data_IF_940541588587
#
_entry.id   IF_940541588587
#
_cell.length_a   1.000
_cell.length_b   1.000
_cell.length_c   1.000
_cell.angle_alpha   90.00
_cell.angle_beta   90.00
_cell.angle_gamma   90.00
#
_symmetry.space_group_name_H-M   'P 1'
#
loop_
_entity.id
_entity.type
_entity.pdbx_description
1 polymer ?
#
# COMPACT_ATOMS: atom_id res chain seq x y z
N UNK A 1 -16.25 3.23 -20.93
CA UNK A 1 -15.82 2.97 -19.59
C UNK A 1 -17.05 3.41 -19.20
N UNK A 2 -17.73 2.27 -18.13
CA UNK A 2 -19.37 2.08 -18.05
C UNK A 2 -18.48 3.08 -16.81
N UNK A 3 -20.04 3.26 -15.84
CA UNK A 3 -20.28 4.21 -14.84
C UNK A 3 -20.28 3.06 -13.48
N UNK A 4 -19.59 3.87 -12.78
CA UNK A 4 -19.70 2.86 -11.97
C UNK A 4 -20.67 2.06 -10.33
N UNK A 5 -22.10 2.42 -10.83
CA UNK A 5 -23.11 1.41 -10.44
C UNK A 5 -23.41 0.12 -11.69
N UNK A 6 -23.30 0.46 -13.02
CA UNK A 6 -23.03 -0.77 -13.68
C UNK A 6 -22.28 -1.83 -13.31
N UNK A 7 -20.46 -1.14 -13.18
CA UNK A 7 -19.24 -2.05 -12.53
C UNK A 7 -19.83 -2.63 -11.17
N UNK A 8 -20.73 -2.14 -9.99
CA UNK A 8 -21.03 -2.42 -9.06
C UNK A 8 -22.26 -3.60 -8.87
N UNK A 9 -22.85 -3.61 -10.15
CA UNK A 9 -24.08 -4.27 -10.30
C UNK A 9 -23.68 -5.67 -10.84
N UNK A 10 -22.49 -5.70 -11.64
CA UNK A 10 -21.72 -6.80 -11.97
C UNK A 10 -20.59 -8.02 -11.38
N UNK A 11 -20.70 -6.96 -9.92
CA UNK A 11 -19.65 -7.39 -8.98
C UNK A 11 -20.78 -7.68 -7.92
N UNK A 12 -21.42 -7.25 -7.86
CA UNK A 12 -23.14 -7.50 -6.51
C UNK A 12 -23.36 -8.92 -7.17
N UNK A 13 -24.10 -8.99 -8.77
CA UNK A 13 -24.44 -10.03 -9.33
C UNK A 13 -23.41 -11.24 -9.19
N UNK A 14 -22.14 -11.29 -8.87
CA UNK A 14 -21.26 -12.17 -8.39
C UNK A 14 -20.96 -12.22 -7.24
N UNK A 15 -21.16 -11.76 -6.28
CA UNK A 15 -21.04 -11.85 -4.80
C UNK A 15 -22.11 -11.94 -4.26
N UNK A 16 -23.01 -12.00 -4.76
CA UNK A 16 -24.18 -12.30 -3.74
C UNK A 16 -24.89 -10.84 -3.56
N UNK A 17 -24.81 -9.58 -4.10
CA UNK A 17 -25.15 -8.68 -3.51
C UNK A 17 -24.18 -7.37 -2.95
N UNK A 18 -24.73 -6.34 -3.02
CA UNK A 18 -24.31 -4.98 -2.84
C UNK A 18 -23.57 -5.00 -1.39
N UNK A 19 -24.35 -5.45 -0.57
CA UNK A 19 -23.66 -5.33 0.77
C UNK A 19 -22.59 -6.58 1.17
N UNK A 20 -22.22 -7.53 -0.33
CA UNK A 20 -21.43 -8.34 0.39
C UNK A 20 -20.14 -7.89 -0.60
N UNK A 21 -20.72 -6.98 -1.41
CA UNK A 21 -19.11 -6.18 -2.14
C UNK A 21 -18.71 -5.48 -0.90
N UNK A 22 -19.41 -4.16 -0.51
CA UNK A 22 -19.01 -3.22 0.02
C UNK A 22 -19.24 -3.83 1.40
N UNK A 23 -19.68 -4.33 2.03
CA UNK A 23 -19.92 -4.72 3.69
C UNK A 23 -18.86 -4.72 4.50
N UNK A 24 -17.47 -5.29 4.14
CA UNK A 24 -16.11 -5.19 4.83
C UNK A 24 -15.00 -4.65 4.46
N UNK A 25 -15.80 -3.22 3.50
CA UNK A 25 -14.38 -2.23 3.57
C UNK A 25 -14.20 -1.65 3.98
N UNK A 26 -13.02 -1.61 5.14
CA UNK A 26 -12.45 -0.55 6.49
C UNK A 26 -12.69 0.90 5.36
N UNK A 27 -13.32 1.96 5.79
CA UNK A 27 -13.10 3.25 6.09
C UNK A 27 -11.50 3.37 6.07
N UNK A 28 -11.28 4.30 5.06
CA UNK A 28 -10.24 5.36 5.71
C UNK A 28 -10.18 6.03 7.14
N UNK A 29 -8.54 6.02 7.26
CA UNK A 29 -8.32 6.88 8.55
C UNK A 29 -8.66 8.80 7.83
N UNK A 30 -9.06 9.70 8.47
CA UNK A 30 -8.94 10.80 8.66
C UNK A 30 -8.01 11.54 8.40
N UNK A 31 -7.53 12.73 7.93
CA UNK A 31 -5.92 13.12 7.88
C UNK A 31 -5.52 13.42 8.93
N UNK A 32 -6.04 13.82 9.93
CA UNK A 32 -5.17 13.79 11.93
C UNK A 32 -5.59 12.55 12.03
N UNK A 33 -5.84 11.47 11.61
CA UNK A 33 -5.68 9.92 12.29
C UNK A 33 -5.25 9.34 11.63
N UNK A 34 -4.47 10.22 10.25
CA UNK A 34 -3.17 8.97 9.41
C UNK A 34 -1.94 10.08 9.96
N UNK A 35 -1.91 11.51 10.04
CA UNK A 35 -0.83 12.42 10.74
C UNK A 35 -0.70 12.26 12.28
N UNK A 36 -1.69 11.58 13.32
CA UNK A 36 -1.25 10.85 14.61
C UNK A 36 -0.56 9.57 14.50
N UNK A 37 -0.60 9.12 13.53
CA UNK A 37 0.52 7.45 13.29
C UNK A 37 2.05 7.22 13.76
N UNK A 38 2.21 7.13 14.85
CA UNK A 38 3.97 7.62 15.00
C UNK A 38 4.72 6.60 13.49
N UNK A 39 6.03 7.47 13.64
CA UNK A 39 7.03 6.80 12.63
C UNK A 39 7.29 5.35 12.49
N UNK A 40 7.24 4.66 13.85
CA UNK A 40 7.88 3.52 13.92
C UNK A 40 6.85 2.45 13.20
N UNK A 41 5.47 2.89 13.63
CA UNK A 41 4.38 1.81 13.06
C UNK A 41 4.31 2.07 11.46
N UNK A 42 4.98 3.21 10.45
CA UNK A 42 4.91 3.32 9.02
C UNK A 42 6.14 2.70 8.84
N UNK A 43 7.22 2.52 9.47
CA UNK A 43 8.49 1.94 9.26
C UNK A 43 8.23 -0.16 9.58
N UNK A 44 7.14 -0.21 10.55
CA UNK A 44 7.14 -1.78 11.00
C UNK A 44 6.05 -2.04 9.37
N UNK A 45 5.10 -1.11 9.30
CA UNK A 45 4.09 -1.52 8.12
C UNK A 45 5.35 -1.59 6.61
N UNK A 46 6.07 -0.93 6.41
CA UNK A 46 6.82 -0.95 5.39
C UNK A 46 7.79 -2.55 5.28
N UNK A 47 8.14 -3.14 6.38
CA UNK A 47 9.08 -3.78 6.71
C UNK A 47 8.13 -5.33 6.52
N UNK A 48 6.78 -4.86 7.11
CA UNK A 48 5.74 -6.19 7.06
C UNK A 48 5.48 -6.57 5.64
N UNK A 49 5.11 -5.57 4.54
CA UNK A 49 4.87 -6.02 3.31
C UNK A 49 5.97 -6.32 2.72
N UNK A 50 7.36 -5.37 3.03
CA UNK A 50 8.73 -6.37 2.62
C UNK A 50 8.83 -7.80 2.75
N UNK A 51 8.61 -8.02 4.05
CA UNK A 51 8.70 -9.59 4.04
C UNK A 51 7.95 -10.32 3.58
N UNK A 52 6.50 -9.86 3.40
CA UNK A 52 5.08 -10.89 3.38
C UNK A 52 5.57 -11.15 1.45
N UNK A 53 6.68 -10.01 0.75
CA UNK A 53 6.92 -10.28 -1.05
C UNK A 53 7.37 -11.57 -0.74
N UNK A 54 6.95 -12.63 -1.74
CA UNK A 54 7.42 -13.89 -2.05
C UNK A 54 7.70 -14.53 -1.22
N UNK A 55 6.44 -14.38 0.42
CA UNK A 55 6.67 -15.43 0.78
C UNK A 55 4.90 -15.43 1.81
N UNK A 56 5.04 -16.89 2.59
CA UNK A 56 3.70 -17.09 3.37
C UNK A 56 3.48 -15.78 4.17
N UNK A 57 2.32 -15.42 3.74
CA UNK A 57 2.10 -14.01 4.65
C UNK A 57 1.71 -14.42 6.50
N UNK A 58 1.13 -16.01 6.48
CA UNK A 58 1.05 -16.71 7.72
C UNK A 58 2.25 -17.00 8.36
N UNK A 59 3.37 -17.00 7.51
CA UNK A 59 4.56 -17.10 8.00
C UNK A 59 5.60 -16.22 8.66
N UNK A 60 5.32 -14.85 8.11
CA UNK A 60 5.29 -13.60 8.32
C UNK A 60 4.63 -12.95 9.99
N UNK A 61 3.03 -13.28 9.93
CA UNK A 61 2.68 -13.18 10.87
C UNK A 61 3.26 -13.91 12.13
N UNK A 62 3.32 -15.25 11.91
CA UNK A 62 3.63 -16.02 13.13
C UNK A 62 5.17 -15.76 13.83
N UNK A 63 6.14 -14.64 12.77
CA UNK A 63 7.07 -14.21 13.31
C UNK A 63 6.95 -13.20 14.14
N UNK A 64 6.03 -12.31 13.46
CA UNK A 64 5.99 -10.91 13.63
C UNK A 64 6.56 -10.68 15.16
N UNK A 65 6.11 -11.11 16.55
CA UNK A 65 6.65 -10.29 17.06
C UNK A 65 7.81 -10.68 17.79
N UNK A 66 8.91 -11.48 17.03
CA UNK A 66 10.52 -12.02 17.30
C UNK A 66 10.64 -11.05 16.26
N UNK A 67 9.99 -10.63 14.83
CA UNK A 67 10.84 -9.43 13.99
C UNK A 67 10.89 -8.44 14.45
N UNK A 68 9.20 -8.05 15.23
CA UNK A 68 9.55 -6.38 15.68
C UNK A 68 10.40 -6.19 17.22
N UNK A 69 10.64 -7.56 18.00
CA UNK A 69 11.56 -7.40 18.79
C UNK A 69 12.96 -7.11 18.71
N UNK A 70 13.42 -8.26 16.85
CA UNK A 70 14.38 -7.61 16.55
C UNK A 70 14.84 -7.08 15.76
N UNK A 71 14.09 -5.80 15.59
CA UNK A 71 14.15 -4.58 14.65
C UNK A 71 14.22 -3.44 16.05
N UNK A 72 13.57 -3.46 17.22
CA UNK A 72 13.63 -2.38 18.63
C UNK A 72 12.45 -2.29 18.07
N UNK A 73 11.20 -2.43 17.89
CA UNK A 73 9.87 -1.86 18.10
C UNK A 73 9.63 -0.76 16.77
N UNK A 74 11.05 -0.83 15.38
CA UNK A 74 11.29 -0.26 14.41
C UNK A 74 11.28 1.02 14.57
N UNK A 75 11.98 1.63 15.69
CA UNK A 75 12.36 3.15 15.68
C UNK A 75 13.09 3.14 14.72
N UNK A 76 12.88 4.20 14.03
CA UNK A 76 13.65 5.04 12.48
C UNK A 76 15.03 5.34 12.89
N UNK A 77 15.25 6.05 13.86
CA UNK A 77 16.39 6.62 14.34
C UNK A 77 18.03 5.70 14.30
N UNK A 78 17.57 4.79 15.26
CA UNK A 78 18.48 3.68 15.26
C UNK A 78 18.93 3.34 14.44
N UNK A 79 17.81 2.86 13.41
CA UNK A 79 17.46 1.59 12.51
C UNK A 79 18.19 2.41 11.01
N UNK A 80 17.96 3.93 11.13
CA UNK A 80 18.83 4.58 9.52
C UNK A 80 20.17 4.71 9.96
N UNK A 81 20.75 4.09 11.07
CA UNK A 81 22.35 4.43 11.57
C UNK A 81 23.05 3.12 11.69
N UNK A 82 22.20 1.39 11.42
CA UNK A 82 22.34 0.47 11.32
C UNK A 82 24.22 0.17 10.66
N UNK A 83 25.25 -0.13 11.68
CA UNK A 83 26.29 -0.48 11.03
C UNK A 83 26.15 -2.17 10.62
N UNK A 84 27.47 -2.38 10.58
CA UNK A 84 27.31 -4.14 9.35
C UNK A 84 27.25 -4.99 11.12
N UNK A 85 27.63 -4.19 11.82
CA UNK A 85 27.56 -5.47 12.77
C UNK A 85 26.28 -5.93 13.43
N UNK A 86 25.40 -4.62 13.64
CA UNK A 86 24.01 -4.99 13.62
C UNK A 86 23.33 -5.88 12.70
N UNK A 87 23.54 -5.57 11.34
CA UNK A 87 23.20 -5.90 10.18
C UNK A 87 23.81 -7.48 9.70
N UNK A 88 24.89 -7.64 10.68
CA UNK A 88 25.19 -9.21 10.23
C UNK A 88 24.15 -9.97 11.44
N UNK A 89 24.49 -9.41 13.14
CA UNK A 89 23.57 -9.32 14.15
C UNK A 89 22.12 -10.18 13.33
N UNK A 90 21.46 -9.32 13.05
CA UNK A 90 19.82 -9.29 12.74
C UNK A 90 19.93 -10.61 11.43
N UNK A 91 21.00 -10.55 10.50
CA UNK A 91 21.11 -11.74 9.68
C UNK A 91 21.39 -13.32 10.17
N UNK A 92 22.00 -13.10 11.26
CA UNK A 92 22.02 -14.65 12.09
C UNK A 92 20.69 -14.69 12.59
N UNK A 93 20.39 -13.62 13.29
CA UNK A 93 18.79 -14.15 14.22
C UNK A 93 17.88 -14.84 13.47
N UNK A 94 17.18 -15.99 14.10
CA UNK A 94 16.66 -16.62 13.86
C UNK A 94 14.81 -15.92 14.42
N UNK A 95 14.71 -15.33 14.46
CA UNK A 95 13.12 -14.95 14.98
C UNK A 95 13.01 -14.26 13.50
N UNK A 96 14.22 -13.52 12.57
CA UNK A 96 13.57 -12.37 11.78
C UNK A 96 13.45 -14.07 9.98
N UNK A 97 13.02 -13.23 9.19
CA UNK A 97 13.47 -13.74 7.69
C UNK A 97 14.87 -13.37 7.51
N UNK A 98 15.39 -13.87 7.66
CA UNK A 98 16.97 -13.80 6.98
C UNK A 98 17.25 -13.81 5.78
N UNK A 99 17.04 -12.41 5.18
CA UNK A 99 17.42 -11.96 3.79
C UNK A 99 18.04 -10.54 3.84
N UNK A 100 19.37 -10.61 3.53
CA UNK A 100 20.05 -9.42 3.39
C UNK A 100 19.22 -7.89 2.96
N UNK A 101 18.82 -8.37 1.44
CA UNK A 101 18.34 -7.79 0.20
C UNK A 101 16.69 -6.67 1.24
N UNK A 102 16.17 -7.37 2.37
CA UNK A 102 15.07 -7.12 2.72
C UNK A 102 15.48 -6.27 4.02
N UNK A 103 16.65 -7.04 4.94
CA UNK A 103 17.21 -5.44 5.76
C UNK A 103 18.03 -4.49 5.72
N UNK A 104 18.63 -4.54 4.42
CA UNK A 104 18.93 -3.50 3.88
C UNK A 104 17.80 -2.77 3.63
N UNK A 105 16.63 -2.79 2.88
CA UNK A 105 15.69 -2.18 2.29
C UNK A 105 14.85 -1.62 3.91
N UNK A 106 15.19 -1.87 4.90
CA UNK A 106 14.29 -1.44 6.10
C UNK A 106 15.34 -0.27 6.90
N UNK A 107 16.60 -0.76 6.38
CA UNK A 107 17.24 0.67 7.12
C UNK A 107 17.21 1.54 5.99
N UNK A 108 16.92 1.16 4.92
CA UNK A 108 17.26 2.19 4.26
C UNK A 108 15.61 3.21 3.59
N UNK A 109 14.73 2.12 4.51
CA UNK A 109 13.55 2.69 4.61
C UNK A 109 13.39 3.93 6.19
N UNK A 110 13.66 3.49 7.05
CA UNK A 110 14.12 3.94 8.17
C UNK A 110 14.99 5.49 8.37
N UNK A 111 15.72 5.53 7.05
CA UNK A 111 16.32 6.84 6.82
C UNK A 111 15.35 7.44 6.28
N UNK A 112 14.70 6.79 4.87
CA UNK A 112 13.46 7.73 4.56
C UNK A 112 12.22 8.42 5.41
N UNK A 113 11.90 7.73 6.15
CA UNK A 113 10.95 7.82 7.38
C UNK A 113 11.86 9.17 8.14
N UNK A 114 13.14 8.70 8.60
CA UNK A 114 13.55 9.91 9.23
C UNK A 114 13.73 11.35 8.68
N UNK A 115 13.95 11.25 7.62
CA UNK A 115 14.09 12.62 6.75
C UNK A 115 13.26 12.71 5.90
N UNK A 116 11.83 12.19 6.07
CA UNK A 116 10.70 12.98 5.61
C UNK A 116 10.20 13.66 7.55
N UNK A 117 10.40 13.08 8.28
CA UNK A 117 9.61 13.31 9.45
C UNK A 117 10.49 14.65 9.95
N UNK A 118 11.27 14.78 9.74
CA UNK A 118 12.22 16.32 9.94
C UNK A 118 11.66 17.31 9.13
N UNK A 119 11.32 16.99 7.39
CA UNK A 119 10.79 17.60 6.88
C UNK A 119 9.53 18.52 7.18
N UNK A 120 8.79 17.37 7.38
CA UNK A 120 7.42 17.52 7.54
C UNK A 120 6.67 17.27 8.86
N UNK A 121 7.45 17.61 10.16
CA UNK A 121 6.99 17.02 11.31
C UNK A 121 5.93 15.92 11.99
N UNK A 122 6.68 14.37 10.65
CA UNK A 122 5.96 13.18 11.41
C UNK A 122 5.73 12.68 9.56
N UNK A 123 6.20 11.34 9.37
CA UNK A 123 5.69 10.57 7.94
C UNK A 123 4.27 10.67 8.18
N UNK A 124 3.45 10.53 8.98
CA UNK A 124 2.29 10.65 8.72
C UNK A 124 1.34 11.42 8.47
N UNK A 125 1.68 12.71 8.88
CA UNK A 125 2.05 14.12 8.18
C UNK A 125 1.98 14.40 7.01
N UNK A 126 3.06 14.01 6.45
CA UNK A 126 3.27 13.80 5.49
C UNK A 126 2.16 12.89 4.20
N UNK A 127 2.01 11.82 4.60
CA UNK A 127 1.31 11.12 3.94
C UNK A 127 -0.43 11.62 3.83
N UNK A 128 -0.85 12.62 5.44
CA UNK A 128 -1.87 13.14 5.22
C UNK A 128 -2.12 14.02 4.55
N UNK A 129 -1.34 15.30 4.50
CA UNK A 129 -1.31 16.52 3.52
C UNK A 129 -1.20 16.11 1.97
N UNK A 130 -0.93 15.00 1.50
CA UNK A 130 -1.09 14.68 0.52
C UNK A 130 -2.09 14.47 -0.59
N UNK A 131 -2.43 15.52 -1.54
CA UNK A 131 -3.88 15.75 -2.41
C UNK A 131 -4.20 14.55 -2.58
N UNK A 132 -5.45 14.40 -2.10
CA UNK A 132 -6.91 13.30 -2.35
C UNK A 132 -6.72 12.72 -3.88
N UNK A 133 -6.87 13.84 -4.87
CA UNK A 133 -6.49 13.76 -5.99
C UNK A 133 -5.97 13.75 -6.88
N UNK A 134 -4.36 13.29 -6.05
CA UNK A 134 -2.86 12.80 -6.58
C UNK A 134 -2.25 11.45 -6.10
N UNK A 135 -3.26 10.64 -5.96
CA UNK A 135 -3.10 9.33 -5.02
C UNK A 135 -1.65 8.40 -6.13
N UNK A 136 -1.67 8.86 -7.81
CA UNK A 136 -0.38 8.01 -8.17
C UNK A 136 0.71 8.96 -8.62
N UNK A 137 0.45 10.25 -8.04
CA UNK A 137 1.76 11.00 -7.26
C UNK A 137 2.46 10.37 -5.72
N UNK A 138 1.52 10.05 -5.15
CA UNK A 138 1.79 9.25 -4.10
C UNK A 138 2.65 8.12 -4.00
N UNK A 139 2.08 7.40 -5.25
CA UNK A 139 2.90 6.11 -5.20
C UNK A 139 3.73 6.03 -5.91
N UNK A 140 4.29 6.94 -7.07
CA UNK A 140 4.72 7.32 -7.82
C UNK A 140 6.24 7.75 -6.58
N UNK A 141 5.93 8.82 -5.44
CA UNK A 141 6.79 9.92 -4.71
C UNK A 141 7.23 8.06 -3.77
N UNK A 142 6.78 7.60 -3.44
CA UNK A 142 6.47 6.23 -2.65
C UNK A 142 7.45 5.30 -3.26
N UNK A 143 7.56 4.74 -4.36
CA UNK A 143 8.20 3.91 -4.79
C UNK A 143 9.30 4.63 -5.32
N UNK A 144 9.81 5.69 -5.47
CA UNK A 144 11.42 6.39 -5.94
C UNK A 144 12.14 6.80 -4.28
N UNK A 145 11.81 7.05 -3.47
CA UNK A 145 11.93 7.69 -2.21
C UNK A 145 12.14 6.13 -1.04
N UNK A 146 11.30 5.18 -1.37
CA UNK A 146 11.22 4.24 -0.48
C UNK A 146 11.89 3.04 -0.96
N UNK A 147 12.54 2.49 -0.40
CA UNK A 147 13.44 0.93 -0.91
C UNK A 147 12.20 -0.66 -0.96
N UNK A 148 12.07 -1.35 -1.94
CA UNK A 148 11.46 -2.12 -2.18
C UNK A 148 10.01 -1.71 -1.83
N UNK A 149 9.48 -0.42 -2.12
CA UNK A 149 8.06 -0.06 -2.00
C UNK A 149 7.81 0.79 -3.36
N UNK A 150 7.87 0.24 -4.52
CA UNK A 150 7.15 0.36 -5.62
C UNK A 150 6.15 -0.47 -6.18
N UNK A 151 5.02 -0.22 -6.90
CA UNK A 151 3.92 -0.85 -6.98
C UNK A 151 3.14 -1.46 -6.22
N UNK A 152 2.46 -2.19 -6.19
CA UNK A 152 1.60 -2.62 -5.11
C UNK A 152 1.30 -2.87 -3.60
N UNK A 153 3.25 -3.23 -3.27
CA UNK A 153 3.91 -3.10 -2.26
C UNK A 153 3.42 -1.53 -1.46
N UNK A 154 3.85 -0.30 -1.89
CA UNK A 154 3.88 0.78 -1.39
C UNK A 154 2.19 1.05 -1.60
N UNK A 155 1.09 0.83 -2.25
CA UNK A 155 -0.31 0.89 -2.19
C UNK A 155 -0.84 -0.38 -0.74
N UNK A 156 -0.22 -1.43 -0.92
CA UNK A 156 -0.70 -1.89 0.41
C UNK A 156 -0.38 -1.40 1.40
N UNK A 157 0.93 -0.88 2.07
CA UNK A 157 1.77 -0.02 3.51
C UNK A 157 0.27 0.98 3.27
N UNK A 158 0.54 1.81 2.16
CA UNK A 158 -0.63 3.07 2.16
C UNK A 158 -2.21 2.58 2.49
N UNK A 159 -2.45 1.57 2.45
CA UNK A 159 -3.76 1.37 2.45
C UNK A 159 -4.21 0.43 3.88
N UNK A 160 -3.15 -0.72 4.39
CA UNK A 160 -2.78 -0.90 5.68
C UNK A 160 -2.91 0.08 6.64
N UNK A 161 -1.65 1.30 6.66
CA UNK A 161 -2.13 2.27 7.23
C UNK A 161 -3.32 3.53 7.20
N UNK A 162 -4.17 2.63 6.47
CA UNK A 162 -5.66 3.45 6.27
C UNK A 162 -5.32 4.98 5.28
N UNK A 163 -4.71 5.48 4.49
CA UNK A 163 -4.96 5.58 3.53
C UNK A 163 -5.69 5.17 2.38
N UNK A 164 -6.60 6.53 2.25
CA UNK A 164 -7.34 5.93 0.87
C UNK A 164 -6.40 5.65 0.14
N UNK A 165 -7.10 4.86 -1.25
CA UNK A 165 -6.55 4.70 -1.94
C UNK A 165 -6.75 3.16 -3.25
N UNK A 166 -6.23 2.88 -4.03
CA UNK A 166 -6.50 0.97 -4.98
C UNK A 166 -5.57 0.26 -4.81
N UNK A 167 -5.04 -0.69 -5.25
CA UNK A 167 -4.19 -1.52 -5.39
C UNK A 167 -4.51 -1.82 -7.00
N UNK A 168 -3.45 -1.86 -7.67
CA UNK A 168 -3.63 -2.58 -8.72
C UNK A 168 -3.57 -3.78 -9.04
N UNK A 169 -4.22 -4.18 -8.41
CA UNK A 169 -4.05 -6.23 -8.66
C UNK A 169 -4.39 -6.37 -9.70
N UNK A 170 -4.50 -8.09 -10.62
CA UNK A 170 -4.71 -8.80 -11.56
C UNK A 170 -5.61 -8.34 -12.29
N UNK A 171 -6.63 -8.51 -10.86
CA UNK A 171 -8.42 -8.38 -11.54
C UNK A 171 -8.66 -6.76 -11.52
N UNK A 172 -7.99 -5.95 -10.94
CA UNK A 172 -8.26 -4.19 -10.72
C UNK A 172 -7.58 -4.13 -12.33
N UNK A 173 -6.67 -4.22 -12.73
CA UNK A 173 -5.68 -4.52 -13.51
C UNK A 173 -6.54 -4.82 -14.72
N UNK A 174 -7.59 -5.86 -15.13
CA UNK A 174 -8.30 -6.73 -16.31
C UNK A 174 -9.12 -5.82 -16.55
N UNK A 175 -9.98 -5.45 -14.88
CA UNK A 175 -11.60 -4.50 -15.22
C UNK A 175 -10.95 -2.87 -15.81
N UNK A 176 -9.91 -3.02 -15.51
CA UNK A 176 -9.55 -1.10 -16.20
C UNK A 176 -8.90 -1.30 -17.18
N UNK A 177 -8.38 -2.44 -18.54
CA UNK A 177 -8.36 -2.90 -19.56
C UNK A 177 -10.07 -3.53 -19.78
N UNK A 178 -11.00 -3.90 -19.52
CA UNK A 178 -12.23 -3.91 -20.19
C UNK A 178 -13.13 -2.69 -20.35
N UNK A 179 -12.61 -1.90 -19.09
CA UNK A 179 -13.25 -0.36 -19.37
C UNK A 179 -12.46 0.56 -20.46
N UNK A 180 -11.58 -0.26 -20.59
CA UNK A 180 -11.13 0.54 -21.99
C UNK A 180 -9.60 1.92 -21.42
N UNK A 181 -9.64 2.18 -20.00
CA UNK A 181 -8.72 3.22 -19.49
C UNK A 181 -7.57 3.01 -19.76
N UNK A 182 -6.75 1.21 -19.88
CA UNK A 182 -5.46 1.17 -20.06
C UNK A 182 -5.31 0.20 -21.07
N UNK A 183 -4.09 -0.41 -21.67
CA UNK A 183 -4.26 -1.65 -22.47
C UNK A 183 -3.61 -3.00 -21.67
N UNK A 184 -2.91 -2.89 -20.88
CA UNK A 184 -2.18 -3.87 -20.14
C UNK A 184 -2.17 -3.20 -18.19
N UNK A 185 -1.18 -3.86 -17.85
CA UNK A 185 -0.63 -3.37 -16.15
C UNK A 185 0.21 -2.19 -16.95
N UNK A 186 0.23 -1.15 -15.61
CA UNK A 186 0.69 0.37 -16.05
C UNK A 186 1.48 0.58 -15.76
N UNK A 187 2.55 0.73 -17.11
CA UNK A 187 4.41 1.08 -16.72
C UNK A 187 4.67 2.11 -17.35
N UNK A 188 3.40 3.54 -17.18
CA UNK A 188 3.93 4.89 -17.53
C UNK A 188 3.31 5.79 -17.41
N UNK A 189 3.81 6.87 -17.20
CA UNK A 189 3.05 8.17 -16.22
C UNK A 189 1.54 8.55 -17.03
N UNK A 190 1.67 8.43 -18.33
CA UNK A 190 -0.03 8.49 -18.99
C UNK A 190 -0.74 7.28 -18.55
N UNK A 191 -0.32 5.92 -18.46
CA UNK A 191 -0.89 4.98 -17.69
C UNK A 191 -1.61 5.42 -16.85
N UNK A 192 -0.88 5.58 -15.44
CA UNK A 192 -1.23 5.81 -14.35
C UNK A 192 -2.12 7.30 -14.01
N UNK A 193 -1.79 8.14 -14.94
CA UNK A 193 -2.70 9.29 -15.04
C UNK A 193 -4.03 9.15 -15.63
N UNK A 194 -4.19 8.03 -16.49
CA UNK A 194 -5.63 7.55 -16.80
C UNK A 194 -6.28 6.77 -16.14
N UNK A 195 -5.28 5.61 -15.14
CA UNK A 195 -6.11 5.22 -13.85
C UNK A 195 -6.45 6.41 -13.03
N UNK A 196 -5.72 7.43 -12.34
CA UNK A 196 -6.26 8.14 -11.52
C UNK A 196 -7.26 8.85 -11.85
N UNK A 197 -7.32 9.45 -13.39
CA UNK A 197 -8.62 10.22 -13.79
C UNK A 197 -10.15 9.14 -13.34
N UNK A 198 -9.85 7.90 -13.83
CA UNK A 198 -10.88 6.73 -13.94
C UNK A 198 -11.67 7.08 -12.83
N UNK A 199 -10.80 6.58 -11.89
CA UNK A 199 -10.53 6.88 -9.86
C UNK A 199 -11.42 7.70 -9.52
N UNK A 200 -11.08 9.27 -9.67
CA UNK A 200 -11.69 10.15 -9.49
C UNK A 200 -13.09 10.54 -10.18
N UNK A 201 -13.35 9.91 -11.72
CA UNK A 201 -14.56 9.41 -11.96
C UNK A 201 -15.64 8.73 -11.08
N UNK A 202 -14.88 7.77 -10.54
CA UNK A 202 -16.19 6.53 -9.99
C UNK A 202 -16.25 7.31 -9.20
N UNK A 203 -14.96 8.25 -7.96
CA UNK A 203 -15.35 8.40 -6.18
C UNK A 203 -16.51 9.85 -6.90
N UNK A 204 -16.27 10.46 -7.85
CA UNK A 204 -17.86 11.60 -7.89
C UNK A 204 -18.68 10.93 -8.48
N UNK A 205 -18.95 10.00 -9.39
CA UNK A 205 -20.85 9.14 -9.68
C UNK A 205 -21.23 8.29 -8.09
N UNK A 206 -19.86 7.99 -7.48
CA UNK A 206 -20.43 7.24 -6.29
C UNK A 206 -20.34 7.71 -4.99
N UNK A 207 -19.61 8.37 -4.43
CA UNK A 207 -19.62 8.80 -3.19
C UNK A 207 -18.22 8.31 -2.72
N UNK A 208 -17.89 7.02 -2.65
CA UNK A 208 -17.31 5.89 -2.22
C UNK A 208 -16.04 6.66 -2.08
N UNK A 209 -15.17 5.37 -1.02
CA UNK A 209 -13.69 5.92 -1.19
C UNK A 209 -12.71 5.14 -2.11
N UNK A 210 -11.42 5.47 -2.80
CA UNK A 210 -11.04 4.85 -3.68
C UNK A 210 -10.82 3.21 -3.19
N UNK A 211 -10.59 3.30 -1.76
CA UNK A 211 -10.39 1.78 -1.50
C UNK A 211 -11.54 0.89 -1.66
N UNK A 212 -13.12 1.18 -1.47
CA UNK A 212 -13.97 0.92 -1.90
C UNK A 212 -14.19 0.49 -3.53
N UNK A 213 -14.02 1.94 -3.71
CA UNK A 213 -13.98 1.27 -5.53
C UNK A 213 -13.16 0.02 -6.17
N UNK A 214 -11.85 0.52 -5.65
CA UNK A 214 -10.88 -0.76 -6.07
C UNK A 214 -11.26 -2.19 -5.32
N UNK A 215 -11.57 -2.68 -4.80
CA UNK A 215 -12.71 -3.21 -3.97
C UNK A 215 -13.37 -3.66 -4.95
N UNK A 216 -14.08 -3.33 -5.67
CA UNK A 216 -15.43 -3.28 -6.29
C UNK A 216 -15.14 -3.82 -7.68
N UNK A 217 -14.03 -2.88 -8.37
CA UNK A 217 -12.97 -3.27 -9.35
C UNK A 217 -12.68 -5.07 -9.60
N UNK A 218 -11.82 -5.51 -8.41
CA UNK A 218 -11.34 -6.26 -8.31
C UNK A 218 -12.83 -7.77 -8.57
N UNK A 219 -13.56 -7.43 -7.46
CA UNK A 219 -15.14 -8.62 -7.34
C UNK A 219 -15.48 -8.46 -8.74
N UNK A 220 -15.22 -7.18 -9.35
CA UNK A 220 -16.71 -7.54 -10.81
C UNK A 220 -16.02 -8.36 -11.68
N UNK A 221 -14.66 -8.72 -12.14
CA UNK A 221 -13.78 -9.32 -13.02
C UNK A 221 -13.27 -10.44 -12.10
N UNK A 222 -12.95 -11.99 -12.95
CA UNK A 222 -11.88 -13.11 -12.57
C UNK A 222 -10.75 -12.51 -13.49
N UNK A 223 -9.37 -12.47 -13.42
CA UNK A 223 -8.67 -12.33 -14.68
C UNK A 223 -8.00 -13.47 -15.04
N UNK A 224 -8.40 -14.78 -13.98
CA UNK A 224 -7.87 -16.62 -14.42
C UNK A 224 -8.99 -16.93 -15.09
N UNK A 225 -10.47 -16.38 -15.63
CA UNK A 225 -11.27 -17.11 -16.49
C UNK A 225 -10.87 -16.96 -17.97
#
# INVERSE_FOLDING_TARGET
MRNFVEILAIAAARKGGEAAVLGDTRAPLSPEALAAIPDDRWLAMMARVIFQAGISWKMVEAKWPGIEDAFGGFDPAPLSLMDDDRFDALLADRRIIRSGAKVAAIRDNAAFVCRVSADHGGFGRRIADWPDTDFAGLLDWFGKEGARLGGNSGASVLRFMGRDGWILSRDVVARLVAEGVIDGPPGSKKAMAAVQAAFDRWRAESGLSLTAISRTLAQSIDADG
#
